data_IF_344606483211
#
_entry.id   IF_344606483211
#
_cell.length_a   1.000
_cell.length_b   1.000
_cell.length_c   1.000
_cell.angle_alpha   90.00
_cell.angle_beta   90.00
_cell.angle_gamma   90.00
#
_symmetry.space_group_name_H-M   'P 1'
#
loop_
_entity.id
_entity.type
_entity.pdbx_description
1 polymer ?
#
# COMPACT_ATOMS: atom_id res chain seq x y z
N UNK A 1 -2.78 -9.20 3.08
CA UNK A 1 -2.54 -9.90 2.10
C UNK A 1 -3.95 -9.97 0.95
N UNK A 2 -5.07 -9.87 1.91
CA UNK A 2 -6.60 -9.78 0.60
C UNK A 2 -6.66 -8.59 0.30
N UNK A 3 -6.39 -7.47 0.94
CA UNK A 3 -6.39 -6.40 -0.05
C UNK A 3 -5.13 -6.24 -1.33
N UNK A 4 -4.08 -6.88 -0.79
CA UNK A 4 -3.04 -7.03 -1.94
C UNK A 4 -3.43 -7.46 -3.10
N UNK A 5 -4.13 -8.67 -2.91
CA UNK A 5 -4.74 -10.01 -3.89
C UNK A 5 -5.50 -8.96 -4.70
N UNK A 6 -6.25 -8.41 -3.80
CA UNK A 6 -8.00 -7.39 -4.56
C UNK A 6 -7.72 -6.57 -5.48
N UNK A 7 -6.52 -5.81 -5.64
CA UNK A 7 -6.47 -4.53 -6.39
C UNK A 7 -6.59 -4.18 -7.57
N UNK A 8 -6.71 -5.24 -8.20
CA UNK A 8 -6.95 -5.43 -9.64
C UNK A 8 -6.27 -5.48 -10.56
N UNK A 9 -4.76 -5.33 -9.62
CA UNK A 9 -3.66 -5.63 -10.56
C UNK A 9 -3.61 -6.48 -11.82
N UNK A 10 -2.86 -6.51 -12.98
CA UNK A 10 -2.76 -7.67 -14.06
C UNK A 10 -1.23 -7.38 -14.64
N UNK A 11 -0.96 -8.20 -15.36
CA UNK A 11 0.12 -8.30 -15.66
C UNK A 11 0.80 -7.52 -17.22
N UNK A 12 1.98 -6.61 -16.17
CA UNK A 12 2.22 -5.47 -17.08
C UNK A 12 1.71 -4.31 -16.34
N UNK A 13 1.04 -4.62 -15.67
CA UNK A 13 0.56 -2.99 -14.66
C UNK A 13 1.84 -2.23 -14.13
N UNK A 14 2.32 -0.65 -14.43
CA UNK A 14 2.78 -0.22 -13.73
C UNK A 14 1.65 0.31 -12.44
N UNK A 15 2.28 -0.12 -11.40
CA UNK A 15 1.44 -0.20 -9.65
C UNK A 15 2.15 1.18 -8.99
N UNK A 16 1.46 2.25 -8.28
CA UNK A 16 2.28 3.15 -7.19
C UNK A 16 1.09 2.48 -5.87
N UNK A 17 2.40 2.58 -4.47
CA UNK A 17 1.75 2.65 -3.61
C UNK A 17 2.31 3.46 -2.76
N UNK A 18 1.29 4.09 -2.50
CA UNK A 18 0.88 5.93 -1.83
C UNK A 18 1.45 5.34 -0.24
N UNK A 19 2.29 5.17 0.55
CA UNK A 19 2.44 4.60 2.12
C UNK A 19 2.91 3.27 2.38
N UNK A 20 4.47 3.20 2.58
CA UNK A 20 5.30 2.44 2.60
C UNK A 20 5.14 1.44 4.37
N UNK A 21 3.90 1.17 4.61
CA UNK A 21 3.39 0.81 5.94
C UNK A 21 3.56 -0.72 5.85
N UNK A 22 2.83 -0.98 6.99
CA UNK A 22 2.94 -2.66 7.01
C UNK A 22 1.88 -3.37 6.02
N UNK A 23 1.01 -2.58 5.67
CA UNK A 23 -0.13 -2.74 4.54
C UNK A 23 0.59 -2.37 3.21
N UNK A 24 1.32 -1.46 2.95
CA UNK A 24 1.89 -0.62 1.54
C UNK A 24 3.18 -1.77 1.30
N UNK A 25 3.89 -2.44 2.25
CA UNK A 25 4.47 -3.45 1.84
C UNK A 25 3.84 -4.38 1.52
N UNK A 26 3.18 -4.86 1.67
CA UNK A 26 2.15 -6.56 1.40
C UNK A 26 1.82 -6.05 0.02
N UNK A 27 1.12 -4.77 0.09
CA UNK A 27 0.18 -4.88 -1.38
C UNK A 27 0.72 -4.55 -2.65
N UNK A 28 2.88 -3.86 -2.46
CA UNK A 28 3.77 -4.17 -3.27
C UNK A 28 4.40 -5.22 -3.58
N UNK A 29 4.31 -6.21 -2.40
CA UNK A 29 4.97 -7.55 -3.10
C UNK A 29 3.86 -8.10 -4.11
N UNK A 30 2.74 -7.78 -2.89
CA UNK A 30 1.67 -8.85 -4.06
C UNK A 30 1.20 -8.42 -5.28
N UNK A 31 1.53 -7.13 -5.78
CA UNK A 31 1.69 -6.17 -7.27
C UNK A 31 2.54 -7.07 -7.67
N UNK A 32 3.86 -7.63 -7.46
CA UNK A 32 5.26 -8.01 -8.42
C UNK A 32 4.63 -9.49 -8.46
N UNK A 33 3.68 -10.25 -7.41
CA UNK A 33 3.14 -11.41 -7.33
C UNK A 33 1.94 -11.43 -8.98
N UNK A 34 1.70 -10.54 -9.11
CA UNK A 34 0.22 -10.65 -10.02
C UNK A 34 1.18 -10.31 -11.39
N UNK A 35 2.20 -9.85 -11.43
CA UNK A 35 2.95 -9.58 -12.22
C UNK A 35 3.07 -8.64 -13.00
N UNK A 36 2.70 -7.23 -12.08
CA UNK A 36 3.26 -5.83 -11.95
C UNK A 36 4.38 -5.77 -13.03
N UNK A 37 4.49 -5.00 -13.99
CA UNK A 37 6.00 -4.30 -14.84
C UNK A 37 6.78 -3.91 -13.53
N UNK A 38 6.32 -2.31 -13.09
CA UNK A 38 6.51 -1.92 -12.31
C UNK A 38 6.10 -1.38 -10.81
N UNK A 39 6.64 -1.68 -9.71
CA UNK A 39 6.04 -1.33 -8.32
C UNK A 39 6.62 0.12 -7.91
N UNK A 40 5.96 0.82 -7.70
CA UNK A 40 6.73 2.00 -6.93
C UNK A 40 5.96 2.00 -5.76
N UNK A 41 7.13 2.13 -4.60
CA UNK A 41 6.20 2.67 -3.21
C UNK A 41 7.21 4.40 -2.76
N UNK A 42 6.21 4.81 -2.56
CA UNK A 42 5.99 6.46 -2.20
C UNK A 42 5.83 6.17 -0.53
N UNK A 43 6.73 6.93 0.24
CA UNK A 43 6.77 7.35 1.43
C UNK A 43 7.39 8.65 2.18
N UNK A 44 7.29 9.27 3.25
CA UNK A 44 7.92 10.18 3.97
C UNK A 44 9.39 9.72 4.54
N UNK A 45 9.24 8.29 4.56
CA UNK A 45 10.10 7.86 5.60
C UNK A 45 11.09 7.14 4.92
N UNK A 46 12.18 7.24 5.26
CA UNK A 46 13.77 6.31 3.76
C UNK A 46 13.69 5.20 4.64
N UNK A 47 13.65 5.18 5.82
CA UNK A 47 13.68 3.37 6.15
C UNK A 47 12.32 2.75 5.98
N UNK A 48 11.20 2.98 5.72
CA UNK A 48 10.56 2.30 4.74
C UNK A 48 10.29 2.37 3.62
N UNK A 49 10.85 3.33 2.65
CA UNK A 49 11.55 2.96 1.47
C UNK A 49 12.71 2.03 1.26
N UNK A 50 13.55 2.38 2.01
CA UNK A 50 14.72 1.01 1.84
C UNK A 50 14.12 -0.20 2.15
N UNK A 51 13.07 -0.62 3.17
CA UNK A 51 12.31 -1.97 3.26
C UNK A 51 11.84 -2.30 1.83
N UNK A 52 11.01 -1.50 1.33
CA UNK A 52 10.16 -1.65 0.05
C UNK A 52 11.24 -1.95 -0.88
N UNK A 53 12.26 -1.28 -1.06
CA UNK A 53 13.36 -1.92 -2.06
C UNK A 53 13.59 -2.81 -2.22
N UNK A 54 14.31 -3.12 -0.42
CA UNK A 54 14.94 -4.61 -0.11
C UNK A 54 13.39 -6.08 -0.26
N UNK A 55 12.32 -5.01 -0.59
CA UNK A 55 11.49 -6.43 -0.44
C UNK A 55 10.55 -6.67 -2.07
N UNK A 56 11.32 -5.93 -3.16
CA UNK A 56 11.25 -6.19 -4.35
C UNK A 56 10.16 -4.82 -4.97
N UNK A 57 10.14 -3.35 -4.44
CA UNK A 57 9.93 -2.64 -5.15
C UNK A 57 10.93 -2.00 -6.40
N UNK A 58 10.55 -2.07 -7.40
CA UNK A 58 11.23 -1.41 -8.46
C UNK A 58 11.89 -0.05 -7.80
N UNK A 59 10.94 0.98 -7.87
CA UNK A 59 11.02 2.19 -7.62
C UNK A 59 10.46 2.69 -6.21
N UNK A 60 11.30 3.77 -5.55
CA UNK A 60 11.10 4.29 -4.20
C UNK A 60 10.82 5.58 -4.29
N UNK A 61 10.33 5.88 -3.58
CA UNK A 61 10.33 7.74 -4.17
C UNK A 61 9.87 8.28 -2.44
N UNK A 62 10.92 9.67 -2.21
CA UNK A 62 10.29 10.06 -0.88
C UNK A 62 9.64 11.56 -1.45
N UNK A 63 8.59 11.24 -0.81
CA UNK A 63 7.90 12.60 -1.46
C UNK A 63 8.02 13.82 -0.30
N UNK A 64 8.95 13.84 0.79
CA UNK A 64 9.60 14.65 1.06
C UNK A 64 10.72 15.23 0.29
N UNK A 65 11.52 14.50 -0.31
CA UNK A 65 12.58 15.51 -1.55
C UNK A 65 12.02 15.60 -2.80
N UNK A 66 11.43 14.65 -3.25
CA UNK A 66 10.33 15.33 -4.57
C UNK A 66 9.21 14.91 -4.75
N UNK A 67 8.61 15.85 -5.94
CA UNK A 67 7.20 15.78 -6.01
C UNK A 67 6.93 14.10 -6.79
N UNK A 68 6.25 13.47 -6.17
CA UNK A 68 5.95 11.75 -6.43
C UNK A 68 4.74 11.53 -7.55
N UNK A 69 4.10 13.11 -7.92
CA UNK A 69 3.26 12.67 -9.32
C UNK A 69 3.74 13.18 -10.19
N UNK A 70 4.91 14.29 -10.17
CA UNK A 70 5.78 14.61 -11.36
C UNK A 70 6.40 13.42 -12.00
N UNK A 71 7.36 12.53 -10.46
CA UNK A 71 8.28 11.06 -11.19
C UNK A 71 7.46 10.12 -11.57
N UNK A 72 6.11 10.00 -10.95
CA UNK A 72 5.56 8.89 -11.32
C UNK A 72 4.85 9.30 -12.82
N UNK A 73 4.66 10.57 -13.57
CA UNK A 73 4.43 11.04 -14.69
C UNK A 73 5.66 10.91 -15.57
N UNK A 74 7.06 11.38 -15.45
CA UNK A 74 8.11 11.39 -15.79
C UNK A 74 8.51 9.41 -16.39
N UNK A 75 8.30 8.89 -15.44
CA UNK A 75 8.46 7.26 -15.21
C UNK A 75 7.38 6.27 -16.38
N UNK A 76 6.31 7.13 -16.58
CA UNK A 76 5.07 6.31 -17.27
C UNK A 76 4.87 6.98 -18.94
N UNK A 77 6.12 8.16 -19.46
CA UNK A 77 6.24 8.69 -20.87
C UNK A 77 4.78 9.81 -20.61
N UNK A 78 4.49 10.56 -19.23
CA UNK A 78 3.33 11.43 -18.91
C UNK A 78 2.06 10.95 -18.53
N UNK A 79 1.85 9.38 -18.63
CA UNK A 79 0.85 8.66 -18.73
C UNK A 79 0.25 8.75 -17.49
N UNK A 80 0.79 8.48 -16.56
CA UNK A 80 0.88 8.26 -15.17
C UNK A 80 0.54 6.92 -14.91
N UNK A 81 0.15 5.81 -14.06
CA UNK A 81 -0.05 4.35 -13.68
C UNK A 81 -1.36 4.02 -13.93
N UNK A 82 -1.00 2.65 -14.06
CA UNK A 82 -1.96 1.99 -14.31
C UNK A 82 -2.97 1.47 -12.91
N UNK A 83 -2.17 1.48 -12.00
CA UNK A 83 -3.03 1.07 -10.69
C UNK A 83 -2.62 2.17 -9.33
N UNK A 84 -3.23 2.78 -9.27
CA UNK A 84 -2.50 3.79 -7.74
C UNK A 84 -3.24 3.36 -6.47
N UNK A 85 -2.51 2.88 -5.40
CA UNK A 85 -3.36 2.03 -4.59
C UNK A 85 -2.79 3.40 -3.00
N UNK A 86 -4.07 4.12 -2.65
CA UNK A 86 -4.00 4.75 -1.48
C UNK A 86 -3.92 3.87 0.12
N UNK A 87 -2.61 4.11 0.90
CA UNK A 87 -2.78 2.72 2.28
C UNK A 87 -1.98 3.95 3.12
N UNK A 88 -1.73 5.63 2.68
CA UNK A 88 -1.48 6.38 3.75
C UNK A 88 -2.57 7.37 4.94
N UNK A 89 -3.60 7.61 4.08
CA UNK A 89 -4.76 7.81 4.82
C UNK A 89 -5.22 9.43 4.95
N UNK A 90 -4.35 10.00 4.28
CA UNK A 90 -4.22 11.91 4.38
C UNK A 90 -4.88 12.56 3.18
N UNK A 91 -5.06 13.43 3.12
CA UNK A 91 -5.80 14.35 1.92
C UNK A 91 -4.59 14.22 1.12
N UNK A 92 -3.68 14.90 1.58
CA UNK A 92 -2.52 15.03 0.55
C UNK A 92 -2.62 13.69 -0.17
N UNK A 93 -2.04 12.18 0.17
CA UNK A 93 -1.49 11.18 -0.26
C UNK A 93 -2.71 10.41 -1.22
N UNK A 94 -4.18 11.14 -1.32
CA UNK A 94 -5.00 11.26 -1.82
C UNK A 94 -5.41 11.07 -3.31
N UNK A 95 -5.05 12.81 -2.59
CA UNK A 95 -5.18 14.12 -4.16
C UNK A 95 -3.84 13.64 -5.13
N UNK A 96 -2.44 13.60 -4.52
CA UNK A 96 -1.35 12.95 -5.38
C UNK A 96 -1.79 11.75 -5.98
N UNK A 97 -2.27 10.50 -5.21
CA UNK A 97 -2.18 9.66 -5.73
C UNK A 97 -3.96 9.32 -7.15
N UNK A 98 -4.77 10.16 -7.15
CA UNK A 98 -5.25 10.71 -7.85
C UNK A 98 -4.80 11.34 -9.28
N UNK A 99 -3.83 12.31 -8.82
CA UNK A 99 -3.23 13.05 -9.96
C UNK A 99 -2.14 12.08 -10.70
N UNK A 100 -1.69 10.92 -9.72
CA UNK A 100 -0.34 9.76 -10.64
C UNK A 100 -1.56 8.47 -11.64
N UNK A 101 -2.76 8.74 -11.40
CA UNK A 101 -3.33 7.42 -11.81
C UNK A 101 -3.59 8.13 -13.55
N UNK A 102 -3.44 7.18 -14.80
CA UNK A 102 -3.59 7.39 -15.93
C UNK A 102 -4.81 7.16 -16.57
N UNK A 103 -5.29 8.14 -17.61
CA UNK A 103 -6.77 7.56 -18.02
C UNK A 103 -7.25 6.53 -18.21
N UNK A 104 -8.43 5.92 -17.50
CA UNK A 104 -8.62 4.29 -17.40
C UNK A 104 -8.41 3.45 -16.63
N UNK A 105 -7.36 4.46 -15.65
CA UNK A 105 -6.78 3.52 -14.86
C UNK A 105 -7.89 3.16 -13.03
N UNK A 106 -7.10 2.80 -12.17
CA UNK A 106 -7.65 2.15 -11.11
C UNK A 106 -6.72 3.03 -10.00
N UNK A 107 -7.79 3.59 -9.57
CA UNK A 107 -7.91 3.89 -7.90
C UNK A 107 -8.28 3.25 -6.81
N UNK A 108 -7.19 2.24 -5.74
CA UNK A 108 -7.64 1.65 -4.74
C UNK A 108 -7.64 2.20 -3.64
N UNK A 109 -9.12 2.24 -2.85
CA UNK A 109 -9.19 2.42 -1.44
C UNK A 109 -8.73 1.67 -0.25
N UNK A 110 -7.74 1.66 0.28
CA UNK A 110 -7.21 0.38 1.20
C UNK A 110 -7.54 1.49 2.45
N UNK A 111 -6.87 2.78 3.19
CA UNK A 111 -6.19 3.26 3.88
C UNK A 111 -7.78 3.38 4.50
N UNK A 112 -7.96 3.82 6.18
CA UNK A 112 -8.98 4.38 6.87
C UNK A 112 -9.01 5.19 7.23
N UNK A 113 -10.17 5.87 6.67
CA UNK A 113 -9.95 7.12 7.27
C UNK A 113 -11.44 8.03 8.07
N UNK A 114 -11.22 7.82 8.84
CA UNK A 114 -12.36 8.40 10.45
C UNK A 114 -12.88 9.83 10.37
N UNK A 115 -11.48 10.81 9.31
CA UNK A 115 -12.41 12.00 9.39
C UNK A 115 -12.72 12.71 7.94
N UNK A 116 -13.26 13.61 7.57
CA UNK A 116 -13.58 14.29 6.41
C UNK A 116 -12.54 14.45 5.98
N UNK A 117 -12.30 14.57 4.57
CA UNK A 117 -10.63 14.95 4.08
C UNK A 117 -11.35 15.87 2.97
N UNK A 118 -10.56 16.99 2.24
CA UNK A 118 -11.12 17.43 0.92
C UNK A 118 -10.08 16.77 -0.15
N UNK A 119 -11.00 16.42 -1.11
CA UNK A 119 -10.62 15.99 -2.49
C UNK A 119 -10.92 16.51 -3.56
N UNK A 120 -9.54 16.55 -4.48
CA UNK A 120 -9.64 17.24 -6.11
C UNK A 120 -10.47 16.40 -6.88
N UNK A 121 -11.46 15.88 -7.19
CA UNK A 121 -11.88 14.93 -7.69
C UNK A 121 -12.43 15.49 -9.31
N UNK A 122 -12.09 16.32 -9.83
CA UNK A 122 -12.13 17.36 -10.83
C UNK A 122 -12.01 16.79 -12.31
N UNK A 123 -11.22 16.08 -12.14
CA UNK A 123 -10.41 14.74 -13.09
C UNK A 123 -10.85 13.34 -13.27
N UNK A 124 -11.53 12.54 -12.44
CA UNK A 124 -12.31 11.53 -12.16
C UNK A 124 -13.24 11.24 -12.79
N UNK A 125 -14.03 11.55 -13.50
CA UNK A 125 -15.05 11.46 -14.69
C UNK A 125 -14.50 11.84 -15.87
N UNK A 126 -14.01 12.55 -16.21
CA UNK A 126 -13.39 13.01 -17.74
C UNK A 126 -11.76 11.90 -17.88
N UNK A 127 -11.47 11.38 -17.23
CA UNK A 127 -10.41 10.45 -17.47
C UNK A 127 -10.44 8.80 -16.80
N UNK A 128 -12.29 9.16 -16.40
CA UNK A 128 -13.01 7.49 -16.26
C UNK A 128 -12.34 6.57 -15.23
N UNK A 129 -11.74 7.33 -14.20
CA UNK A 129 -10.99 6.00 -13.28
C UNK A 129 -12.17 5.40 -12.39
N UNK A 130 -11.31 4.33 -12.37
CA UNK A 130 -12.53 2.67 -11.66
C UNK A 130 -11.75 3.39 -10.46
N UNK A 131 -12.83 2.67 -9.23
CA UNK A 131 -12.91 3.12 -7.62
C UNK A 131 -13.10 1.48 -7.50
N UNK A 132 -11.78 1.18 -6.74
CA UNK A 132 -11.76 -0.29 -6.41
C UNK A 132 -11.47 -0.39 -4.52
N UNK A 133 -12.68 -0.85 -3.83
CA UNK A 133 -12.87 -1.00 -2.65
C UNK A 133 -12.18 -2.51 -2.33
N UNK A 134 -11.00 -2.25 -1.24
CA UNK A 134 -10.36 -3.33 -0.96
C UNK A 134 -10.81 -4.13 0.69
N UNK A 135 -11.98 -3.38 1.29
CA UNK A 135 -12.57 -3.70 2.57
C UNK A 135 -12.69 -5.13 3.13
N UNK A 136 -12.24 -5.68 3.89
CA UNK A 136 -12.86 -7.20 4.73
C UNK A 136 -14.16 -6.81 5.30
N UNK A 137 -14.52 -5.74 5.93
CA UNK A 137 -15.35 -5.66 7.18
C UNK A 137 -16.73 -6.31 6.71
N UNK A 138 -17.28 -6.53 5.62
CA UNK A 138 -18.77 -6.99 5.43
C UNK A 138 -18.77 -7.96 4.77
N UNK A 139 -17.50 -8.77 4.96
CA UNK A 139 -17.43 -10.22 4.50
C UNK A 139 -17.60 -11.08 5.47
N UNK A 140 -18.74 -12.17 5.66
CA UNK A 140 -18.94 -13.44 6.31
C UNK A 140 -17.75 -14.30 7.21
N UNK A 141 -18.09 -14.72 8.18
CA UNK A 141 -16.97 -15.47 8.55
C UNK A 141 -16.63 -16.82 7.41
N UNK A 142 -17.60 -16.74 6.86
CA UNK A 142 -17.34 -17.94 5.86
C UNK A 142 -16.51 -17.89 4.92
N UNK A 143 -16.90 -16.26 3.82
CA UNK A 143 -16.29 -15.66 3.12
C UNK A 143 -14.75 -15.43 3.85
N UNK A 144 -14.37 -15.22 4.76
CA UNK A 144 -13.14 -14.80 5.32
C UNK A 144 -12.26 -16.59 5.13
N UNK A 145 -13.13 -17.26 5.71
CA UNK A 145 -12.35 -18.74 5.53
C UNK A 145 -12.11 -19.05 4.47
N UNK A 146 -12.44 -18.48 3.38
CA UNK A 146 -11.99 -18.95 1.99
C UNK A 146 -10.80 -18.36 2.04
N UNK A 147 -10.37 -16.79 2.25
CA UNK A 147 -9.19 -16.44 1.97
C UNK A 147 -8.33 -16.51 2.97
N UNK A 148 -8.55 -16.84 3.58
CA UNK A 148 -7.25 -17.74 4.52
C UNK A 148 -6.15 -18.24 4.09
N UNK A 149 -6.37 -19.55 3.85
CA UNK A 149 -5.80 -20.43 2.54
C UNK A 149 -5.14 -19.53 1.58
N UNK A 150 -5.64 -18.74 0.54
CA UNK A 150 -4.94 -17.95 -0.43
C UNK A 150 -4.07 -17.15 0.26
N UNK A 151 -4.06 -16.59 1.40
CA UNK A 151 -3.04 -15.54 1.61
C UNK A 151 -2.43 -16.30 2.65
N UNK A 152 -2.41 -17.36 2.66
CA UNK A 152 -1.17 -18.21 3.78
C UNK A 152 -0.52 -18.89 2.94
N UNK A 153 -0.67 -19.15 1.36
CA UNK A 153 0.31 -19.86 0.96
C UNK A 153 1.43 -18.91 0.11
N UNK A 154 1.82 -17.71 -0.23
CA UNK A 154 2.56 -17.04 -1.18
C UNK A 154 3.37 -16.67 0.53
N UNK A 155 2.80 -16.75 2.04
CA UNK A 155 3.58 -16.49 2.56
C UNK A 155 4.46 -17.19 3.14
N UNK A 156 3.96 -18.45 2.86
CA UNK A 156 4.52 -20.28 3.27
C UNK A 156 5.53 -20.61 2.76
N UNK A 157 5.14 -20.22 0.94
CA UNK A 157 6.05 -20.72 -0.14
C UNK A 157 7.11 -19.10 -0.04
N UNK A 158 7.39 -18.31 0.89
CA UNK A 158 8.54 -17.13 0.77
C UNK A 158 8.37 -16.47 -0.17
N UNK A 159 7.27 -16.46 -1.36
CA UNK A 159 6.96 -15.53 -2.29
C UNK A 159 6.04 -14.02 -1.80
N UNK A 160 5.80 -14.02 -0.26
CA UNK A 160 5.63 -12.95 0.24
C UNK A 160 5.95 -12.76 1.50
N UNK A 161 7.09 -11.93 2.17
CA UNK A 161 8.26 -11.76 3.29
C UNK A 161 7.42 -10.88 3.67
N UNK A 162 7.27 -11.71 5.54
CA UNK A 162 6.41 -10.91 6.17
C UNK A 162 7.83 -10.74 7.36
N UNK A 163 8.08 -11.35 7.78
CA UNK A 163 9.20 -11.31 8.82
C UNK A 163 10.00 -10.20 9.13
N UNK A 164 10.80 -9.20 8.04
CA UNK A 164 10.67 -8.40 7.88
C UNK A 164 10.10 -7.00 8.53
N UNK A 165 8.69 -7.41 7.84
CA UNK A 165 7.90 -6.23 8.42
C UNK A 165 7.74 -6.16 9.74
N UNK A 166 8.05 -7.25 11.13
CA UNK A 166 8.04 -6.52 12.21
C UNK A 166 9.07 -6.18 12.70
N UNK A 167 9.15 -4.72 13.40
CA UNK A 167 9.98 -3.87 13.58
C UNK A 167 10.24 -4.21 15.00
N UNK A 168 9.46 -4.58 16.00
CA UNK A 168 9.47 -4.48 17.87
C UNK A 168 8.58 -5.59 17.70
N UNK A 169 9.74 -6.26 18.47
CA UNK A 169 8.82 -7.40 19.76
C UNK A 169 9.07 -6.96 20.83
N UNK A 170 7.59 -7.11 21.89
CA UNK A 170 7.15 -6.52 23.32
C UNK A 170 6.99 -8.28 24.14
N UNK A 171 7.12 -8.01 25.13
CA UNK A 171 6.30 -9.43 25.77
C UNK A 171 4.95 -8.94 26.13
N UNK A 172 4.30 -9.58 26.36
CA UNK A 172 2.75 -9.64 26.83
C UNK A 172 2.20 -8.49 27.99
N UNK A 173 3.19 -8.58 29.08
CA UNK A 173 3.14 -7.84 29.91
C UNK A 173 3.61 -6.48 30.34
N UNK A 174 4.47 -6.16 28.60
CA UNK A 174 4.72 -5.41 28.14
C UNK A 174 3.84 -4.21 27.51
N UNK A 175 2.53 -4.63 26.81
CA UNK A 175 1.48 -4.33 26.03
C UNK A 175 1.35 -2.71 26.12
N UNK A 176 1.71 -1.93 27.34
CA UNK A 176 1.74 -0.35 27.60
C UNK A 176 2.30 0.35 26.70
N UNK A 177 3.71 -0.16 26.71
CA UNK A 177 4.97 0.10 26.16
C UNK A 177 5.57 -0.21 24.45
N UNK A 178 4.79 -1.36 24.13
CA UNK A 178 4.69 -1.64 22.97
C UNK A 178 3.41 -0.53 22.08
N UNK A 179 1.96 0.15 22.70
CA UNK A 179 1.19 0.44 21.98
C UNK A 179 1.44 2.25 22.05
N UNK A 180 2.36 2.42 23.15
CA UNK A 180 2.85 3.66 23.33
C UNK A 180 3.87 4.21 22.66
N UNK A 181 4.90 3.06 21.80
CA UNK A 181 5.67 3.10 20.69
C UNK A 181 4.61 3.15 19.42
N UNK A 182 3.53 2.23 19.24
CA UNK A 182 3.04 2.61 17.87
C UNK A 182 2.56 3.99 17.53
N UNK A 183 2.43 4.23 18.71
CA UNK A 183 1.46 6.00 18.69
C UNK A 183 2.94 7.46 18.16
N UNK A 184 4.12 6.95 19.14
CA UNK A 184 4.87 7.88 18.66
C UNK A 184 6.06 7.67 17.42
N UNK A 185 6.06 6.12 17.06
CA UNK A 185 7.45 6.38 16.17
C UNK A 185 6.86 5.65 14.90
N UNK A 186 6.70 6.69 14.18
CA UNK A 186 6.66 6.71 12.71
C UNK A 186 7.17 5.81 12.01
N UNK A 187 8.42 5.14 12.62
CA UNK A 187 9.23 4.22 11.57
C UNK A 187 9.20 2.53 12.24
N UNK A 188 8.55 2.70 12.99
CA UNK A 188 7.39 1.32 13.35
C UNK A 188 6.40 0.58 12.67
N UNK A 189 6.59 0.21 11.67
CA UNK A 189 5.88 -0.96 11.04
C UNK A 189 5.40 -1.70 11.57
N UNK A 190 4.87 -2.74 12.15
CA UNK A 190 4.61 -3.78 12.79
C UNK A 190 5.24 -4.66 13.92
N UNK A 191 4.37 -4.12 15.12
CA UNK A 191 4.87 -4.44 16.74
C UNK A 191 3.89 -5.72 17.02
N UNK A 192 4.86 -6.49 17.43
CA UNK A 192 4.07 -7.67 18.15
C UNK A 192 4.47 -8.13 19.35
N UNK A 193 3.20 -8.79 20.23
CA UNK A 193 3.37 -9.19 21.47
C UNK A 193 3.61 -10.82 21.32
N UNK A 194 4.81 -11.11 22.34
CA UNK A 194 4.86 -12.58 22.78
C UNK A 194 3.98 -12.99 24.06
N UNK A 195 3.56 -13.99 24.29
CA UNK A 195 3.15 -14.57 25.85
C UNK A 195 4.18 -14.82 26.34
#
# INVERSE_FOLDING_TARGET
>A
MYSGLNTGVQLGDTVVVMGGGYAGQIIAQCSKLKGAYQVIVVDVLEGKLNLAKSLGADIVINSKEEDPVAKVKALTGGKGADVVVEAAGTAESFNAASAMIKHNGKFVFYSWVTTPITLNISRWHDDGLEFVNTCLVHHTWQQRYVWVPETMRPIIQGSVKIKPLITNEFKLADIKAGFDLADKDDAAIKIVFRP
#
